data_IF_261658137210
#
_entry.id   IF_261658137210
#
_cell.length_a   1.000
_cell.length_b   1.000
_cell.length_c   1.000
_cell.angle_alpha   90.00
_cell.angle_beta   90.00
_cell.angle_gamma   90.00
#
_symmetry.space_group_name_H-M   'P 1'
#
loop_
_entity.id
_entity.type
_entity.pdbx_description
1 polymer ?
#
# COMPACT_ATOMS: atom_id res chain seq x y z
N UNK A 1 -1.33 11.94 -3.08
CA UNK A 1 0.12 11.19 -2.11
C UNK A 1 1.22 10.82 -3.02
N UNK A 2 0.27 9.39 -3.84
CA UNK A 2 1.55 8.69 -4.98
C UNK A 2 2.18 9.48 -6.14
N UNK A 3 1.91 10.35 -6.26
CA UNK A 3 2.35 11.29 -7.62
C UNK A 3 3.92 11.68 -7.12
N UNK A 4 3.92 12.15 -6.00
CA UNK A 4 4.98 12.98 -4.57
C UNK A 4 5.79 11.79 -4.80
N UNK A 5 5.49 10.62 -4.88
CA UNK A 5 6.81 9.62 -4.33
C UNK A 5 7.47 9.12 -5.54
N UNK A 6 7.05 9.87 -7.07
CA UNK A 6 7.67 9.41 -7.87
C UNK A 6 9.19 9.61 -7.91
N UNK A 7 9.81 10.78 -7.48
CA UNK A 7 11.16 11.50 -7.73
C UNK A 7 11.58 10.45 -6.86
N UNK A 8 11.46 9.78 -5.88
CA UNK A 8 11.72 9.08 -4.50
C UNK A 8 12.42 7.31 -5.26
N UNK A 9 11.56 6.95 -6.04
CA UNK A 9 11.50 5.87 -6.05
C UNK A 9 11.75 5.92 -7.44
N UNK A 10 12.51 4.31 -7.94
CA UNK A 10 12.79 4.02 -9.56
C UNK A 10 11.37 3.07 -10.24
N UNK A 11 10.47 2.17 -8.83
CA UNK A 11 9.79 1.77 -9.47
C UNK A 11 8.54 1.80 -8.34
N UNK A 12 7.12 2.70 -8.65
CA UNK A 12 6.10 2.76 -8.06
C UNK A 12 4.68 2.44 -8.39
N UNK A 13 4.53 1.84 -7.55
CA UNK A 13 3.12 0.62 -7.66
C UNK A 13 1.60 1.17 -6.84
N UNK A 14 0.99 1.29 -7.09
CA UNK A 14 -0.15 1.86 -6.57
C UNK A 14 -1.19 0.74 -6.92
N UNK A 15 -2.19 0.33 -5.97
CA UNK A 15 -3.16 -0.50 -5.78
C UNK A 15 -4.45 0.56 -5.35
N UNK A 16 -5.40 0.30 -6.13
CA UNK A 16 -6.47 1.05 -5.49
C UNK A 16 -8.07 0.21 -6.06
N UNK A 17 -9.61 0.88 -5.55
CA UNK A 17 -10.55 -0.11 -5.60
C UNK A 17 -11.68 0.55 -6.36
N UNK A 18 -11.34 2.27 -6.96
CA UNK A 18 -11.90 2.95 -7.08
C UNK A 18 -11.25 2.83 -8.52
N UNK A 19 -12.67 2.88 -9.64
CA UNK A 19 -11.93 2.51 -11.17
C UNK A 19 -11.74 4.12 -11.76
N UNK A 20 -12.17 5.36 -11.49
CA UNK A 20 -12.21 6.13 -11.51
C UNK A 20 -10.48 6.80 -11.72
N UNK A 21 -9.99 6.61 -10.24
CA UNK A 21 -9.03 6.73 -9.67
C UNK A 21 -7.61 5.51 -10.35
N UNK A 22 -8.14 4.60 -10.40
CA UNK A 22 -6.99 3.86 -11.42
C UNK A 22 -7.27 4.64 -12.37
N UNK A 23 -8.25 4.59 -13.17
CA UNK A 23 -7.57 5.31 -14.43
C UNK A 23 -6.73 6.96 -14.60
N UNK A 24 -6.86 7.90 -13.76
CA UNK A 24 -6.47 8.67 -12.95
C UNK A 24 -5.07 8.26 -12.47
N UNK A 25 -4.64 7.72 -11.63
CA UNK A 25 -3.28 7.24 -12.10
C UNK A 25 -2.42 6.82 -12.83
N UNK A 26 -3.05 6.01 -13.43
CA UNK A 26 -2.54 5.32 -15.28
C UNK A 26 -2.19 6.38 -16.02
N UNK A 27 -2.99 7.87 -16.12
CA UNK A 27 -2.81 8.66 -16.92
C UNK A 27 -1.44 9.36 -16.03
N UNK A 28 -1.11 9.27 -14.90
CA UNK A 28 0.01 9.92 -14.54
C UNK A 28 1.46 9.08 -14.62
N UNK A 29 1.13 8.01 -15.47
CA UNK A 29 2.40 6.85 -15.68
C UNK A 29 2.37 6.45 -14.48
N UNK A 30 1.44 6.27 -13.63
CA UNK A 30 1.69 5.24 -12.54
C UNK A 30 0.82 3.86 -12.88
N UNK A 31 1.92 2.85 -12.58
CA UNK A 31 1.62 1.36 -12.70
C UNK A 31 0.83 0.88 -11.24
N UNK A 32 -0.43 0.85 -11.75
CA UNK A 32 -1.98 0.74 -11.18
C UNK A 32 -2.53 -0.02 -11.00
N UNK A 33 -2.69 -1.18 -9.43
CA UNK A 33 -3.28 -2.70 -10.11
C UNK A 33 -4.96 -1.96 -8.92
N UNK A 34 -6.17 -2.17 -9.73
CA UNK A 34 -7.40 -2.40 -9.70
C UNK A 34 -7.49 -3.40 -8.70
N UNK A 35 -7.39 -3.31 -7.38
CA UNK A 35 -7.58 -4.40 -6.67
C UNK A 35 -7.89 -3.39 -4.85
N UNK A 36 -8.31 -4.46 -4.27
CA UNK A 36 -8.63 -3.96 -2.43
C UNK A 36 -7.66 -5.24 -1.96
N UNK A 37 -7.30 -6.62 -2.80
CA UNK A 37 -6.90 -7.81 -1.90
C UNK A 37 -5.22 -7.93 -2.50
N UNK A 38 -4.59 -7.74 -1.35
CA UNK A 38 -3.10 -8.20 -1.67
C UNK A 38 -2.75 -9.07 -2.07
N UNK A 39 -3.82 -10.07 -1.94
CA UNK A 39 -3.11 -11.32 -1.91
C UNK A 39 -3.25 -11.78 -3.34
N UNK A 40 -4.03 -11.06 -4.41
CA UNK A 40 -3.92 -11.31 -5.58
C UNK A 40 -2.68 -11.95 -6.51
N UNK A 41 -2.57 -12.84 -7.16
CA UNK A 41 -1.15 -13.25 -7.93
C UNK A 41 -0.45 -12.16 -7.84
N UNK A 42 -0.80 -10.92 -8.85
CA UNK A 42 -0.06 -9.80 -9.22
C UNK A 42 0.85 -9.04 -7.84
N UNK A 43 0.02 -9.06 -6.47
CA UNK A 43 0.63 -8.37 -5.82
C UNK A 43 1.82 -9.40 -5.19
N UNK A 44 1.20 -10.44 -5.28
CA UNK A 44 1.94 -11.34 -4.40
C UNK A 44 3.30 -11.98 -4.17
N UNK A 45 3.33 -11.73 -5.45
CA UNK A 45 5.11 -12.65 -6.26
C UNK A 45 5.92 -10.98 -6.13
N UNK A 46 5.81 -10.00 -5.80
CA UNK A 46 6.28 -8.66 -5.60
C UNK A 46 6.61 -8.19 -4.11
N UNK A 47 8.09 -7.60 -3.87
CA UNK A 47 8.62 -7.90 -2.94
C UNK A 47 8.80 -5.84 -2.73
N UNK A 48 8.47 -5.39 -1.48
CA UNK A 48 9.02 -4.07 -1.79
C UNK A 48 9.80 -3.57 -0.70
N UNK A 49 10.82 -2.26 -0.73
CA UNK A 49 11.70 -2.08 0.21
C UNK A 49 10.88 -0.51 1.21
N UNK A 50 9.46 -0.07 0.41
CA UNK A 50 8.82 0.95 0.87
C UNK A 50 7.18 0.39 0.89
N UNK A 51 6.42 0.57 1.59
CA UNK A 51 4.96 0.46 1.96
C UNK A 51 4.43 1.98 2.49
N UNK A 52 3.52 2.17 1.72
CA UNK A 52 2.64 3.34 2.36
C UNK A 52 1.55 2.85 2.27
N UNK A 53 0.78 2.90 3.47
CA UNK A 53 -1.03 3.08 3.56
C UNK A 53 -1.07 3.73 4.01
N UNK A 54 -1.72 5.10 3.78
CA UNK A 54 -2.72 6.29 3.76
C UNK A 54 -3.85 5.78 4.30
N UNK A 55 -4.72 6.28 5.10
CA UNK A 55 -6.07 6.45 5.62
C UNK A 55 -7.21 5.40 4.87
N UNK A 56 -6.43 3.94 4.63
CA UNK A 56 -6.95 2.83 4.40
C UNK A 56 -7.31 2.30 5.18
N UNK A 57 -5.95 1.50 6.25
CA UNK A 57 -6.53 0.69 7.82
C UNK A 57 -7.77 0.83 8.35
N UNK A 58 -8.44 2.15 8.94
CA UNK A 58 -9.98 2.78 9.62
C UNK A 58 -10.80 2.12 8.03
N UNK A 59 -10.67 1.86 6.60
CA UNK A 59 -11.59 2.15 6.16
C UNK A 59 -11.90 0.58 5.26
N UNK A 60 -11.27 -0.19 6.20
CA UNK A 60 -10.96 -1.52 5.11
C UNK A 60 -11.62 -2.82 5.90
N UNK A 61 -12.24 -4.01 5.54
CA UNK A 61 -13.04 -5.22 6.47
C UNK A 61 -11.89 -5.51 7.29
N UNK A 62 -10.97 -5.94 6.22
CA UNK A 62 -9.70 -6.97 7.47
C UNK A 62 -8.27 -6.14 7.76
N UNK A 63 -8.63 -5.18 8.46
CA UNK A 63 -7.56 -4.35 8.97
C UNK A 63 -5.96 -5.25 9.16
N UNK A 64 -5.99 -6.69 9.99
CA UNK A 64 -5.29 -7.25 10.65
C UNK A 64 -4.76 -8.23 9.37
N UNK A 65 -5.61 -8.64 8.22
CA UNK A 65 -5.38 -9.56 6.89
C UNK A 65 -3.97 -8.24 6.31
N UNK A 66 -5.08 -7.51 6.09
CA UNK A 66 -3.80 -5.89 4.80
C UNK A 66 -2.54 -6.05 6.10
N UNK A 67 -2.57 -5.42 7.42
CA UNK A 67 -1.12 -5.55 7.92
C UNK A 67 -0.29 -6.75 7.26
N UNK A 68 -0.51 -7.49 7.76
CA UNK A 68 -0.09 -9.05 7.43
C UNK A 68 0.13 -9.14 6.27
N UNK A 69 -0.61 -8.72 5.07
CA UNK A 69 -0.16 -8.92 3.46
C UNK A 69 0.86 -7.90 3.43
N UNK A 70 0.82 -7.05 3.97
CA UNK A 70 1.69 -5.78 4.01
C UNK A 70 2.83 -6.30 4.54
N UNK A 71 3.08 -6.81 5.64
CA UNK A 71 4.15 -7.48 6.47
C UNK A 71 4.54 -8.42 5.39
N UNK A 72 4.70 -9.33 4.62
CA UNK A 72 4.79 -10.43 3.52
C UNK A 72 5.31 -9.53 2.18
N UNK A 73 5.36 -8.61 1.78
CA UNK A 73 5.09 -8.01 0.52
C UNK A 73 6.22 -7.03 0.92
N UNK A 74 6.71 -6.68 2.28
CA UNK A 74 8.41 -6.42 2.22
C UNK A 74 9.49 -7.17 2.06
N UNK A 75 9.99 -6.48 1.49
CA UNK A 75 11.66 -7.60 1.87
C UNK A 75 11.64 -8.25 3.11
N UNK A 76 12.25 -9.42 3.14
CA UNK A 76 12.57 -9.73 4.27
C UNK A 76 14.13 -9.42 4.40
N UNK A 77 14.28 -8.53 5.61
CA UNK A 77 15.68 -8.16 6.03
C UNK A 77 16.20 -9.32 6.95
N UNK A 78 17.20 -9.57 7.05
CA UNK A 78 18.17 -9.62 7.60
C UNK A 78 19.65 -9.05 7.70
N UNK A 79 19.62 -8.97 9.35
CA UNK A 79 20.68 -7.36 9.33
C UNK A 79 22.09 -8.27 9.26
N UNK A 80 23.17 -7.57 8.46
CA UNK A 80 24.19 -7.89 8.04
C UNK A 80 24.83 -8.03 9.18
N UNK A 81 26.08 -8.91 9.37
CA UNK A 81 26.84 -9.11 10.37
C UNK A 81 27.94 -7.92 10.30
N UNK A 82 28.12 -6.83 9.57
CA UNK A 82 29.00 -6.14 9.54
C UNK A 82 27.90 -4.44 9.18
N UNK A 83 28.63 -3.66 9.51
CA UNK A 83 27.34 -2.52 9.67
C UNK A 83 28.05 -1.37 8.36
N UNK A 84 27.53 -2.19 7.02
CA UNK A 84 27.08 -1.77 6.12
C UNK A 84 25.86 -0.70 6.23
N UNK A 85 25.81 0.32 5.24
CA UNK A 85 24.56 1.26 5.55
C UNK A 85 23.42 0.85 5.27
N UNK A 86 22.62 -0.39 5.38
CA UNK A 86 21.55 -1.04 4.65
C UNK A 86 20.47 -0.72 5.41
N UNK A 87 19.53 -0.20 5.09
CA UNK A 87 18.08 0.50 5.78
C UNK A 87 17.39 -0.50 5.68
N UNK A 88 16.49 -0.76 6.68
CA UNK A 88 15.87 -2.06 7.04
C UNK A 88 14.15 -1.91 5.95
N UNK A 89 13.72 -2.17 5.22
CA UNK A 89 12.14 -2.39 4.93
C UNK A 89 11.23 -0.99 5.73
N UNK A 90 10.46 -0.31 5.07
CA UNK A 90 9.90 0.90 5.43
C UNK A 90 8.10 0.46 5.33
N UNK A 91 7.62 0.78 6.53
CA UNK A 91 6.11 0.90 6.57
C UNK A 91 6.03 2.16 7.10
N UNK A 92 5.26 2.70 6.42
CA UNK A 92 4.60 4.06 6.28
C UNK A 92 3.05 3.91 6.89
N UNK A 93 2.86 4.18 7.67
CA UNK A 93 1.47 4.26 8.03
C UNK A 93 0.37 5.72 8.45
N UNK A 94 -0.46 5.81 7.71
CA UNK A 94 -1.27 6.86 8.43
C UNK A 94 -2.79 6.96 8.09
N UNK A 95 -3.31 7.34 9.75
CA UNK A 95 -4.34 6.71 10.04
C UNK A 95 -5.20 7.98 10.44
N UNK A 96 -6.57 8.33 10.59
CA UNK A 96 -7.32 9.45 11.21
C UNK A 96 -7.58 9.52 12.30
N UNK A 97 -7.82 10.01 12.95
CA UNK A 97 -7.73 10.47 15.03
C UNK A 97 -9.22 11.38 15.12
N UNK A 98 -9.74 10.92 15.80
CA UNK A 98 -10.04 9.49 16.51
C UNK A 98 -10.46 8.67 15.47
N UNK A 99 -9.85 7.33 15.94
CA UNK A 99 -10.10 6.29 15.23
C UNK A 99 -11.59 5.55 15.18
N UNK A 100 -12.03 5.91 14.30
CA UNK A 100 -13.89 5.55 14.55
C UNK A 100 -13.77 4.64 12.54
N UNK A 101 -13.53 3.66 12.72
CA UNK A 101 -13.53 2.26 11.23
C UNK A 101 -14.52 1.99 11.17
N UNK A 102 -14.88 2.55 9.62
CA UNK A 102 -15.75 2.39 9.15
C UNK A 102 -15.88 1.45 7.61
N UNK A 103 -16.33 0.51 7.01
CA UNK A 103 -15.57 -0.03 5.73
C UNK A 103 -16.55 1.09 4.69
N UNK A 104 -15.45 0.93 3.71
CA UNK A 104 -15.98 1.33 2.63
C UNK A 104 -16.48 0.52 1.43
N UNK A 105 -18.23 1.00 1.37
CA UNK A 105 -18.85 -0.04 0.04
C UNK A 105 -18.28 0.80 -1.51
N UNK A 106 -18.27 -0.55 -1.97
CA UNK A 106 -18.50 0.04 -3.73
C UNK A 106 -19.69 0.14 -3.73
N UNK A 107 -19.70 1.74 -3.92
CA UNK A 107 -20.89 2.58 -4.49
C UNK A 107 -21.07 3.78 -3.43
N UNK A 108 -20.42 4.23 -2.12
CA UNK A 108 -20.66 5.44 -1.41
C UNK A 108 -21.31 5.91 -0.43
N UNK A 109 -21.94 4.63 0.53
CA UNK A 109 -23.04 5.06 1.11
C UNK A 109 -22.29 4.21 2.41
N UNK A 110 -22.05 4.95 3.65
CA UNK A 110 -21.96 4.48 4.48
C UNK A 110 -22.87 4.85 5.19
N UNK A 111 -23.54 3.15 6.54
CA UNK A 111 -24.12 3.73 7.72
C UNK A 111 -23.25 3.89 8.74
#
# INVERSE_FOLDING_TARGET
MTEKMLPFFDEVIATEVSSSMVEFLRSRNITTLHTGDLSEKTFKQKKFNVISCFNVLDRCDKPLTLLKQIHDALVSFSPPSSPSLSLPPLFILAVVFPFVPFVEMPGGQSI
#
